data_IF_978054893456
#
_entry.id   IF_978054893456
#
_cell.length_a   1.000
_cell.length_b   1.000
_cell.length_c   1.000
_cell.angle_alpha   90.00
_cell.angle_beta   90.00
_cell.angle_gamma   90.00
#
_symmetry.space_group_name_H-M   'P 1'
#
loop_
_entity.id
_entity.type
_entity.pdbx_description
1 polymer ?
#
# COMPACT_ATOMS: atom_id res chain seq x y z
N UNK A 1 2.80 20.37 -7.90
CA UNK A 1 3.89 21.32 -7.89
C UNK A 1 4.41 22.76 -8.35
N UNK A 2 5.15 23.16 -7.40
CA UNK A 2 5.45 24.65 -7.28
C UNK A 2 6.45 24.59 -9.17
N UNK A 3 6.26 26.27 -9.71
CA UNK A 3 6.47 26.23 -10.87
C UNK A 3 8.14 26.04 -10.94
N UNK A 4 8.73 26.62 -9.53
CA UNK A 4 10.30 26.60 -9.90
C UNK A 4 10.91 24.94 -9.86
N UNK A 5 10.19 23.98 -8.95
CA UNK A 5 10.52 22.65 -9.15
C UNK A 5 10.31 22.09 -10.51
N UNK A 6 8.55 22.27 -11.01
CA UNK A 6 8.45 22.15 -12.20
C UNK A 6 9.12 21.80 -13.27
N UNK A 7 10.01 23.36 -13.51
CA UNK A 7 10.90 23.43 -15.00
C UNK A 7 12.03 22.58 -14.09
N UNK A 8 12.49 22.84 -12.82
CA UNK A 8 14.03 22.09 -12.36
C UNK A 8 13.98 20.75 -13.20
N UNK A 9 12.83 20.13 -12.81
CA UNK A 9 12.61 18.50 -12.81
C UNK A 9 12.44 18.21 -14.83
N UNK A 10 11.85 19.13 -15.37
CA UNK A 10 11.92 19.44 -16.96
C UNK A 10 13.45 19.62 -17.27
N UNK A 11 14.07 20.41 -17.45
CA UNK A 11 15.22 20.73 -17.42
C UNK A 11 16.22 19.94 -17.25
N UNK A 12 16.18 19.72 -16.16
CA UNK A 12 17.28 18.22 -15.66
C UNK A 12 17.20 16.79 -16.30
N UNK A 13 16.03 16.38 -16.84
CA UNK A 13 15.06 15.34 -17.33
C UNK A 13 15.60 15.63 -19.35
N UNK A 14 15.84 16.67 -19.65
CA UNK A 14 15.89 17.41 -21.10
C UNK A 14 17.67 16.74 -21.37
N UNK A 15 18.54 17.80 -19.72
CA UNK A 15 19.87 17.67 -20.14
C UNK A 15 20.19 16.18 -20.00
N UNK A 16 19.52 15.12 -19.17
CA UNK A 16 20.20 14.08 -19.15
C UNK A 16 19.94 13.58 -20.60
N UNK A 17 19.04 13.41 -21.07
CA UNK A 17 18.95 12.66 -22.42
C UNK A 17 19.83 13.41 -23.15
N UNK A 18 19.71 14.60 -23.38
CA UNK A 18 20.47 15.36 -24.23
C UNK A 18 22.22 15.03 -24.12
N UNK A 19 22.62 14.72 -22.73
CA UNK A 19 24.10 14.02 -22.41
C UNK A 19 24.02 12.93 -22.82
N UNK A 20 23.14 11.77 -23.11
CA UNK A 20 23.13 10.22 -23.22
C UNK A 20 22.92 10.48 -24.45
N UNK A 21 22.46 10.99 -25.61
CA UNK A 21 22.54 11.37 -26.67
C UNK A 21 23.88 11.65 -27.09
N UNK A 22 24.28 12.48 -26.66
CA UNK A 22 25.65 12.27 -27.02
C UNK A 22 26.72 11.74 -26.86
N UNK A 23 26.52 11.24 -25.35
CA UNK A 23 28.01 10.27 -25.08
C UNK A 23 27.48 9.33 -26.37
N UNK A 24 26.46 8.45 -26.52
CA UNK A 24 26.04 7.46 -27.06
C UNK A 24 26.93 7.68 -28.46
N UNK A 25 26.13 9.02 -28.89
CA UNK A 25 26.70 8.72 -30.65
C UNK A 25 28.26 9.09 -30.31
N UNK A 26 28.82 9.46 -29.47
CA UNK A 26 30.38 9.71 -29.71
C UNK A 26 31.00 8.69 -28.99
N UNK A 27 30.75 8.03 -28.47
CA UNK A 27 31.19 6.67 -28.14
C UNK A 27 31.19 5.77 -29.29
N UNK A 28 29.70 5.56 -30.01
CA UNK A 28 29.49 4.85 -31.37
C UNK A 28 30.66 5.29 -32.14
N UNK A 29 30.78 6.06 -32.67
CA UNK A 29 31.81 6.71 -33.65
C UNK A 29 33.35 6.36 -33.31
N UNK A 30 33.31 6.81 -32.04
CA UNK A 30 35.05 6.28 -31.71
C UNK A 30 35.14 4.95 -31.68
N UNK A 31 34.37 4.22 -31.39
CA UNK A 31 34.14 2.51 -31.38
C UNK A 31 34.66 1.95 -32.46
N UNK A 32 34.83 2.56 -33.69
CA UNK A 32 35.41 2.23 -35.25
C UNK A 32 36.64 2.30 -35.64
N UNK A 33 37.62 2.82 -34.59
CA UNK A 33 38.81 3.76 -34.49
C UNK A 33 39.44 2.50 -33.17
N UNK A 34 38.89 1.81 -32.35
CA UNK A 34 39.30 1.10 -31.12
C UNK A 34 40.37 -0.59 -32.11
N UNK A 35 41.27 -0.78 -31.26
CA UNK A 35 41.95 -1.82 -32.01
C UNK A 35 42.60 -2.66 -30.53
N UNK A 36 41.62 -3.63 -30.92
CA UNK A 36 41.37 -5.15 -29.79
C UNK A 36 43.55 -5.68 -29.34
N UNK A 37 44.19 -5.49 -30.59
CA UNK A 37 45.61 -6.08 -30.21
C UNK A 37 46.23 -4.97 -29.23
N UNK A 38 45.72 -3.34 -28.95
CA UNK A 38 46.37 -2.69 -28.47
C UNK A 38 46.06 -2.42 -27.21
N UNK A 39 47.12 -2.71 -25.99
CA UNK A 39 47.18 -2.13 -24.85
C UNK A 39 47.28 -0.62 -24.37
N UNK A 40 46.09 -0.36 -23.54
CA UNK A 40 46.05 1.14 -23.12
C UNK A 40 47.03 1.66 -21.93
N UNK A 41 47.20 0.44 -21.17
CA UNK A 41 47.63 0.74 -19.84
C UNK A 41 47.69 -1.09 -19.32
N UNK A 42 48.40 -1.23 -17.91
CA UNK A 42 48.45 -2.17 -17.42
C UNK A 42 48.54 -1.64 -15.95
N UNK A 43 47.72 -2.59 -14.89
CA UNK A 43 46.98 -2.53 -13.97
C UNK A 43 47.28 -3.58 -13.13
N UNK A 44 48.25 -4.02 -12.18
CA UNK A 44 48.04 -4.96 -11.46
C UNK A 44 48.62 -6.46 -12.35
N UNK A 45 49.63 -6.05 -13.24
CA UNK A 45 49.27 -7.51 -14.28
C UNK A 45 48.38 -7.80 -15.32
N UNK A 46 47.32 -6.91 -15.06
CA UNK A 46 46.07 -7.06 -16.42
C UNK A 46 46.61 -5.80 -17.22
N UNK A 47 46.12 -6.21 -18.28
CA UNK A 47 46.15 -5.35 -19.42
C UNK A 47 45.10 -5.05 -19.65
N UNK A 48 44.58 -3.79 -19.72
CA UNK A 48 43.71 -3.04 -20.65
C UNK A 48 43.95 -3.17 -22.16
N UNK A 49 42.48 -3.92 -22.65
CA UNK A 49 42.79 -3.38 -23.78
C UNK A 49 41.96 -2.21 -24.50
N UNK A 50 42.45 -1.75 -25.88
CA UNK A 50 41.56 -0.67 -26.40
C UNK A 50 40.30 -1.82 -27.23
N UNK A 51 40.14 -2.75 -26.65
CA UNK A 51 38.85 -3.54 -27.66
C UNK A 51 37.36 -2.91 -28.07
N UNK A 52 37.12 -3.06 -29.40
CA UNK A 52 35.66 -2.45 -29.86
C UNK A 52 34.52 -2.76 -28.66
N UNK A 53 33.61 -1.79 -27.76
CA UNK A 53 32.60 -2.19 -27.30
C UNK A 53 31.61 -2.63 -28.36
N UNK A 54 30.77 -3.62 -27.72
CA UNK A 54 29.82 -4.28 -29.10
C UNK A 54 28.94 -3.64 -28.92
N UNK A 55 28.50 -3.95 -30.47
CA UNK A 55 27.10 -2.51 -31.12
C UNK A 55 26.19 -3.01 -30.37
N UNK A 56 25.71 -4.08 -29.69
CA UNK A 56 24.64 -4.45 -29.37
C UNK A 56 24.20 -3.77 -27.78
N UNK A 57 25.33 -3.31 -27.08
CA UNK A 57 25.77 -2.67 -26.04
C UNK A 57 24.60 -1.06 -26.33
N UNK A 58 25.23 -0.63 -27.25
CA UNK A 58 24.71 1.01 -27.61
C UNK A 58 23.63 0.75 -28.34
N UNK A 59 23.60 -0.50 -29.12
CA UNK A 59 22.01 -0.37 -29.23
C UNK A 59 20.84 -0.43 -28.32
N UNK A 60 20.97 -1.42 -27.34
CA UNK A 60 20.27 -1.38 -26.15
C UNK A 60 20.22 0.00 -25.42
N UNK A 61 21.10 0.22 -25.12
CA UNK A 61 20.88 2.26 -24.24
C UNK A 61 20.44 2.92 -25.26
N UNK A 62 20.03 2.86 -26.60
CA UNK A 62 19.12 3.75 -27.44
C UNK A 62 17.81 3.24 -27.29
N UNK A 63 17.57 1.63 -27.32
CA UNK A 63 16.26 1.34 -27.39
C UNK A 63 15.97 1.86 -25.56
N UNK A 64 16.35 1.38 -24.74
CA UNK A 64 16.00 2.14 -23.25
C UNK A 64 16.09 3.34 -22.80
N UNK A 65 15.92 3.68 -23.92
CA UNK A 65 15.99 5.84 -23.89
C UNK A 65 14.77 5.87 -24.34
N UNK A 66 14.63 5.29 -25.70
CA UNK A 66 13.20 5.36 -26.41
C UNK A 66 12.17 4.73 -25.43
N UNK A 67 12.18 3.95 -24.67
CA UNK A 67 10.98 3.22 -24.26
C UNK A 67 10.77 4.29 -22.91
N UNK A 68 11.94 4.76 -22.14
CA UNK A 68 11.71 5.81 -21.25
C UNK A 68 10.79 7.05 -21.53
N UNK A 69 11.65 7.37 -22.69
CA UNK A 69 11.00 8.81 -23.70
C UNK A 69 9.35 8.34 -23.72
N UNK A 70 9.28 7.50 -24.64
CA UNK A 70 7.53 6.72 -24.51
C UNK A 70 7.07 6.52 -23.23
N UNK A 71 7.62 6.22 -22.16
CA UNK A 71 6.83 6.35 -20.90
C UNK A 71 6.44 7.13 -20.27
N UNK A 72 7.18 8.62 -20.58
CA UNK A 72 7.66 9.61 -20.04
C UNK A 72 6.39 10.70 -20.56
N UNK A 73 6.33 10.39 -22.27
CA UNK A 73 5.09 10.58 -22.89
C UNK A 73 3.55 10.32 -22.31
N UNK A 74 3.42 9.09 -22.20
CA UNK A 74 2.63 8.16 -21.75
C UNK A 74 2.26 8.44 -20.61
N UNK A 75 2.55 8.30 -19.60
CA UNK A 75 2.53 8.21 -17.78
C UNK A 75 3.18 9.79 -17.24
N UNK A 76 2.47 10.35 -16.53
CA UNK A 76 3.13 11.31 -15.56
C UNK A 76 4.50 10.84 -15.03
N UNK A 77 5.15 11.63 -14.92
CA UNK A 77 7.17 11.95 -14.58
C UNK A 77 7.76 13.19 -14.54
N UNK A 78 7.05 13.95 -16.32
CA UNK A 78 7.76 14.94 -16.15
C UNK A 78 7.25 16.53 -15.83
N UNK A 79 7.61 16.62 -14.22
CA UNK A 79 6.45 17.69 -13.74
C UNK A 79 5.46 17.67 -13.49
N UNK A 80 4.97 18.45 -13.87
CA UNK A 80 3.77 18.60 -13.94
C UNK A 80 2.52 18.40 -14.90
N UNK A 81 3.35 17.33 -16.09
CA UNK A 81 2.81 17.11 -17.29
C UNK A 81 1.98 15.87 -16.72
N UNK A 82 0.75 15.45 -17.12
CA UNK A 82 -0.19 14.56 -16.76
C UNK A 82 -0.17 12.93 -17.68
N UNK A 83 0.63 13.23 -18.75
CA UNK A 83 0.82 12.48 -19.96
C UNK A 83 -0.46 12.03 -20.61
N UNK A 84 -0.31 11.22 -21.50
CA UNK A 84 -1.07 11.28 -22.43
C UNK A 84 -1.90 10.11 -22.37
N UNK A 85 -2.38 9.41 -21.12
CA UNK A 85 -2.60 7.67 -21.04
C UNK A 85 -3.42 8.56 -20.09
N UNK A 86 -3.90 9.72 -19.01
CA UNK A 86 -4.60 10.08 -18.50
C UNK A 86 -4.10 9.15 -16.90
N UNK A 87 -3.42 8.58 -16.83
CA UNK A 87 -3.15 7.79 -15.52
C UNK A 87 -3.10 8.57 -14.29
N UNK A 88 -3.42 7.86 -13.36
CA UNK A 88 -2.93 8.87 -11.70
C UNK A 88 -3.35 7.45 -11.00
N UNK A 89 -1.57 7.10 -10.03
CA UNK A 89 -2.07 6.82 -9.21
C UNK A 89 -3.33 5.64 -7.90
N UNK A 90 -3.73 7.08 -7.58
CA UNK A 90 -4.85 6.92 -6.86
C UNK A 90 -6.23 6.91 -7.34
N UNK A 91 -5.99 6.19 -8.36
CA UNK A 91 -7.57 5.52 -8.91
C UNK A 91 -7.15 4.07 -9.74
N UNK A 92 -6.18 3.81 -9.24
CA UNK A 92 -5.61 2.42 -8.98
C UNK A 92 -6.86 1.61 -7.88
N UNK A 93 -8.03 0.82 -8.15
CA UNK A 93 -8.92 -0.12 -7.60
C UNK A 93 -8.57 -0.42 -6.50
N UNK A 94 -7.13 -0.44 -6.05
CA UNK A 94 -6.46 -0.88 -4.61
C UNK A 94 -6.35 -0.08 -3.45
N UNK A 95 -6.50 1.24 -3.82
CA UNK A 95 -7.42 1.99 -2.78
C UNK A 95 -8.09 1.84 -1.79
N UNK A 96 -9.69 1.51 -2.60
CA UNK A 96 -10.13 0.57 -1.70
C UNK A 96 -10.71 -0.68 -2.79
N UNK A 97 -10.26 -1.88 -1.90
CA UNK A 97 -11.52 -3.05 -2.06
C UNK A 97 -12.66 -2.39 -1.94
N UNK A 98 -13.82 -1.94 -3.09
CA UNK A 98 -14.90 -2.51 -2.70
C UNK A 98 -15.09 -3.92 -2.66
N UNK A 99 -14.40 -4.72 -1.80
CA UNK A 99 -14.55 -5.99 -1.75
C UNK A 99 -16.41 -5.69 -1.48
N UNK A 100 -16.61 -7.33 -1.94
CA UNK A 100 -18.07 -7.09 -1.85
C UNK A 100 -19.02 -7.07 -0.55
N UNK A 101 -18.65 -6.49 0.20
CA UNK A 101 -18.98 -6.01 1.65
C UNK A 101 -19.83 -5.08 1.12
N UNK A 102 -19.86 -4.19 0.32
CA UNK A 102 -21.04 -2.86 0.57
C UNK A 102 -22.65 -3.63 -0.54
N UNK A 103 -21.74 -4.59 -1.62
CA UNK A 103 -23.17 -5.33 -1.96
C UNK A 103 -23.47 -6.41 -0.76
N UNK A 104 -23.14 -6.89 0.19
CA UNK A 104 -23.06 -7.84 1.38
C UNK A 104 -23.94 -6.54 2.05
N UNK A 105 -23.72 -5.14 2.15
CA UNK A 105 -24.65 -4.74 2.94
C UNK A 105 -26.13 -3.96 1.98
N UNK A 106 -26.20 -3.80 1.04
CA UNK A 106 -27.10 -3.57 0.14
C UNK A 106 -28.39 -4.48 0.55
N UNK A 107 -28.12 -5.65 0.68
CA UNK A 107 -29.21 -6.87 1.07
C UNK A 107 -29.57 -6.59 2.69
N UNK A 108 -29.03 -5.77 3.30
CA UNK A 108 -29.21 -6.07 4.54
C UNK A 108 -30.27 -4.54 5.08
N UNK A 109 -31.13 -5.24 4.96
CA UNK A 109 -32.07 -3.95 5.21
C UNK A 109 -32.37 -3.56 6.96
N UNK A 110 -32.25 -4.38 7.86
CA UNK A 110 -32.33 -4.11 9.14
C UNK A 110 -30.97 -4.44 9.74
N UNK A 111 -30.29 -3.28 9.82
CA UNK A 111 -28.66 -2.68 10.27
C UNK A 111 -29.19 -2.89 12.13
N UNK A 112 -30.20 -2.98 12.48
CA UNK A 112 -29.98 -3.64 13.70
C UNK A 112 -29.00 -5.34 13.81
N UNK A 113 -28.11 -5.21 15.21
CA UNK A 113 -26.69 -5.95 15.30
C UNK A 113 -27.68 -7.11 15.48
N UNK A 114 -29.10 -7.76 15.96
CA UNK A 114 -29.53 -9.13 15.88
C UNK A 114 -29.59 -9.43 14.31
N UNK A 115 -30.19 -8.51 13.80
CA UNK A 115 -30.30 -9.20 11.92
C UNK A 115 -28.87 -9.23 11.52
N UNK A 116 -27.84 -8.69 12.03
CA UNK A 116 -26.27 -9.11 11.25
C UNK A 116 -25.74 -9.94 12.08
N UNK A 117 -25.88 -10.50 12.93
CA UNK A 117 -25.28 -11.40 13.67
C UNK A 117 -26.05 -12.86 13.03
N UNK A 118 -26.90 -12.81 12.30
CA UNK A 118 -28.09 -14.07 11.72
C UNK A 118 -27.40 -14.32 10.34
N UNK A 119 -26.74 -13.30 9.73
CA UNK A 119 -25.96 -13.03 8.36
C UNK A 119 -24.64 -13.85 8.28
N UNK A 120 -24.17 -14.65 7.89
CA UNK A 120 -23.55 -15.91 7.56
C UNK A 120 -22.11 -15.40 6.67
N UNK A 121 -22.48 -14.24 6.20
CA UNK A 121 -21.33 -13.38 4.81
C UNK A 121 -21.41 -12.67 6.02
N UNK A 122 -21.77 -11.77 6.80
CA UNK A 122 -21.26 -10.47 8.10
C UNK A 122 -20.60 -10.83 8.92
N UNK A 123 -20.93 -12.37 9.75
CA UNK A 123 -20.58 -12.96 10.79
C UNK A 123 -19.32 -13.17 10.21
N UNK A 124 -19.09 -14.05 8.76
CA UNK A 124 -17.64 -14.36 8.48
C UNK A 124 -16.47 -13.12 8.40
N UNK A 125 -17.04 -12.27 7.47
CA UNK A 125 -16.41 -10.78 7.40
C UNK A 125 -16.31 -10.17 8.51
N UNK A 126 -16.55 -9.90 9.77
CA UNK A 126 -16.51 -9.29 10.87
C UNK A 126 -15.12 -10.53 11.77
N UNK A 127 -15.72 -11.85 11.55
CA UNK A 127 -14.29 -12.68 11.97
C UNK A 127 -12.82 -12.35 11.35
N UNK A 128 -13.11 -12.35 9.99
CA UNK A 128 -11.65 -11.90 9.16
C UNK A 128 -11.36 -10.68 9.81
N UNK A 129 -12.23 -9.45 9.75
CA UNK A 129 -11.58 -7.58 10.13
C UNK A 129 -11.02 -8.43 11.77
N UNK A 130 -11.73 -9.52 12.44
CA UNK A 130 -10.76 -9.41 13.92
C UNK A 130 -9.94 -10.19 14.21
N UNK A 131 -9.53 -11.00 13.18
CA UNK A 131 -8.16 -11.56 12.83
C UNK A 131 -7.33 -10.68 12.65
N UNK A 132 -7.55 -10.01 11.53
CA UNK A 132 -6.77 -8.77 11.32
C UNK A 132 -6.23 -8.08 12.21
N UNK A 133 -7.56 -7.55 13.10
CA UNK A 133 -6.78 -6.24 13.68
C UNK A 133 -6.97 -6.34 15.60
N UNK A 134 -7.56 -7.03 15.83
CA UNK A 134 -8.02 -7.57 17.22
C UNK A 134 -7.32 -9.14 17.82
N UNK A 135 -7.21 -10.12 16.97
CA UNK A 135 -6.75 -11.12 17.55
C UNK A 135 -4.98 -10.55 17.85
N UNK A 136 -4.18 -10.10 17.65
CA UNK A 136 -3.10 -9.65 18.26
C UNK A 136 -3.15 -9.87 19.69
N UNK A 137 -4.32 -9.03 20.30
CA UNK A 137 -3.94 -8.73 21.76
C UNK A 137 -5.12 -9.68 22.00
N UNK A 138 -6.43 -9.97 21.48
CA UNK A 138 -7.12 -10.76 22.09
C UNK A 138 -8.05 -11.99 21.84
N UNK A 139 -6.35 -12.32 20.90
CA UNK A 139 -6.66 -14.09 20.40
C UNK A 139 -7.61 -14.02 19.28
N UNK A 140 -7.27 -15.38 19.06
CA UNK A 140 -8.28 -15.59 17.64
C UNK A 140 -9.83 -15.80 18.07
N UNK A 141 -9.38 -16.63 19.18
CA UNK A 141 -10.78 -16.67 19.70
C UNK A 141 -11.46 -16.07 20.85
N UNK A 142 -11.05 -14.92 20.84
CA UNK A 142 -11.28 -13.78 21.49
C UNK A 142 -11.51 -13.74 22.78
N UNK A 143 -11.00 -14.71 23.58
CA UNK A 143 -10.25 -15.22 24.77
C UNK A 143 -9.90 -13.91 25.99
N UNK A 144 -8.86 -13.08 25.02
CA UNK A 144 -7.53 -12.45 25.50
C UNK A 144 -6.86 -12.90 25.89
N UNK A 145 -5.41 -12.52 27.09
CA UNK A 145 -4.08 -12.64 27.02
C UNK A 145 -3.81 -12.14 28.18
N UNK A 146 -2.81 -12.17 29.24
CA UNK A 146 -2.21 -11.52 30.15
C UNK A 146 -2.25 -9.87 29.73
N UNK A 147 -2.83 -9.29 30.74
CA UNK A 147 -3.08 -7.77 30.12
C UNK A 147 -4.11 -7.43 29.07
N UNK A 148 -4.59 -8.61 28.86
CA UNK A 148 -5.81 -8.13 27.47
C UNK A 148 -6.96 -8.77 27.53
N UNK A 149 -8.07 -7.99 28.10
CA UNK A 149 -9.54 -8.67 28.07
C UNK A 149 -9.80 -9.90 27.21
N UNK A 150 -10.74 -10.71 28.29
CA UNK A 150 -11.59 -11.85 27.81
C UNK A 150 -12.56 -10.84 26.71
N UNK A 151 -13.35 -11.16 25.67
CA UNK A 151 -14.29 -10.49 25.10
C UNK A 151 -15.65 -11.37 24.97
N UNK A 152 -15.55 -12.99 25.54
CA UNK A 152 -16.54 -13.86 25.62
C UNK A 152 -16.87 -14.10 26.71
N UNK A 153 -16.28 -13.56 28.14
CA UNK A 153 -17.48 -13.32 29.16
C UNK A 153 -17.98 -12.20 29.39
N UNK A 154 -18.66 -11.96 30.51
CA UNK A 154 -19.87 -11.60 31.18
C UNK A 154 -18.84 -10.24 32.12
N UNK A 155 -17.74 -10.00 31.33
CA UNK A 155 -16.94 -9.18 32.66
C UNK A 155 -16.10 -8.06 31.64
N UNK A 156 -17.36 -6.95 31.75
CA UNK A 156 -16.88 -5.61 30.87
C UNK A 156 -16.91 -4.41 31.78
N UNK A 157 -15.42 -4.03 31.61
CA UNK A 157 -14.70 -3.29 32.32
C UNK A 157 -14.92 -1.36 31.73
N UNK A 158 -15.33 -1.30 30.78
CA UNK A 158 -15.96 -0.30 30.12
C UNK A 158 -17.67 -0.07 29.30
N UNK A 159 -17.95 -1.19 30.06
CA UNK A 159 -19.32 -1.58 29.76
C UNK A 159 -19.74 -1.86 28.41
N UNK A 160 -20.47 -3.30 28.49
CA UNK A 160 -20.74 -4.72 27.80
C UNK A 160 -22.38 -4.47 26.65
N UNK A 161 -22.31 -2.66 26.38
CA UNK A 161 -23.94 -2.23 25.37
C UNK A 161 -23.14 -2.42 24.14
N UNK A 162 -23.58 -2.52 23.39
CA UNK A 162 -23.49 -2.54 21.83
C UNK A 162 -22.79 -0.96 21.63
N UNK A 163 -23.36 0.39 22.35
CA UNK A 163 -22.40 1.57 22.14
C UNK A 163 -21.19 1.95 23.12
N UNK A 164 -21.01 1.03 24.21
CA UNK A 164 -19.78 1.30 25.07
C UNK A 164 -18.77 -0.04 24.28
N UNK A 165 -19.00 -0.85 23.44
CA UNK A 165 -17.99 -1.70 22.65
C UNK A 165 -17.98 -1.01 21.51
N UNK A 166 -18.87 0.26 20.57
CA UNK A 166 -18.37 0.53 19.62
C UNK A 166 -17.25 1.60 19.97
N UNK A 167 -17.78 2.87 21.14
CA UNK A 167 -16.90 3.36 21.61
C UNK A 167 -15.86 2.79 21.95
N UNK A 168 -15.15 1.69 22.81
CA UNK A 168 -13.83 1.28 23.10
C UNK A 168 -13.15 0.86 21.47
N UNK A 169 -13.64 0.51 20.22
CA UNK A 169 -12.91 -0.09 18.62
C UNK A 169 -12.51 1.57 18.25
N UNK A 170 -13.91 2.69 18.33
CA UNK A 170 -13.70 4.01 17.13
C UNK A 170 -13.05 4.69 17.87
N UNK A 171 -12.59 5.17 19.76
CA UNK A 171 -12.11 5.94 20.40
C UNK A 171 -10.53 5.41 21.40
N UNK A 172 -10.74 4.07 21.07
CA UNK A 172 -10.05 3.39 22.12
C UNK A 172 -9.91 3.74 23.23
N UNK A 173 -9.44 2.93 24.48
CA UNK A 173 -9.35 3.31 25.70
C UNK A 173 -8.39 3.17 26.68
N UNK A 174 -8.05 4.00 28.03
CA UNK A 174 -6.84 4.29 28.86
C UNK A 174 -6.62 2.63 28.88
N UNK A 175 -5.02 2.04 28.25
CA UNK A 175 -4.33 0.78 28.14
C UNK A 175 -3.64 0.78 26.37
N UNK A 176 -3.44 -0.35 26.58
CA UNK A 176 -2.79 -0.20 24.90
C UNK A 176 -3.67 -0.17 23.64
N UNK A 177 -4.83 -0.28 24.02
CA UNK A 177 -6.35 -0.61 22.97
C UNK A 177 -6.32 0.99 21.94
N UNK A 178 -5.41 1.16 20.93
CA UNK A 178 -6.13 2.42 20.26
C UNK A 178 -7.34 2.17 19.48
N UNK A 179 -7.62 3.74 19.26
CA UNK A 179 -8.85 3.75 17.95
C UNK A 179 -8.86 3.35 17.18
N UNK A 180 -9.68 3.03 16.68
CA UNK A 180 -9.52 2.71 14.96
C UNK A 180 -10.35 3.46 14.00
N UNK A 181 -10.79 4.47 14.76
CA UNK A 181 -11.82 5.60 13.35
C UNK A 181 -11.03 5.53 12.76
N UNK A 182 -10.00 6.10 12.49
CA UNK A 182 -8.63 6.13 11.37
C UNK A 182 -8.47 4.73 10.28
N UNK A 183 -8.65 3.88 10.53
CA UNK A 183 -8.30 2.56 10.07
C UNK A 183 -9.86 1.65 9.59
N UNK A 184 -10.56 1.82 10.46
CA UNK A 184 -11.89 1.01 9.86
C UNK A 184 -13.27 1.63 9.80
N UNK A 185 -14.00 1.64 8.92
CA UNK A 185 -15.39 2.10 8.75
C UNK A 185 -16.36 1.96 9.64
N UNK A 186 -17.46 2.69 10.34
CA UNK A 186 -18.32 2.71 11.06
C UNK A 186 -19.22 1.41 10.66
N UNK A 187 -18.99 0.67 9.18
CA UNK A 187 -19.88 -0.91 9.00
C UNK A 187 -18.86 -2.31 9.56
N UNK A 188 -17.74 -1.70 9.30
CA UNK A 188 -16.34 -2.58 9.50
C UNK A 188 -16.50 -3.08 11.44
N UNK A 189 -17.01 -1.69 11.62
CA UNK A 189 -16.68 -1.96 13.32
C UNK A 189 -17.73 -2.50 13.80
N UNK A 190 -19.50 -2.40 12.98
CA UNK A 190 -20.56 -3.17 13.27
C UNK A 190 -20.73 -4.46 13.19
N UNK A 191 -19.28 -4.62 12.17
CA UNK A 191 -19.37 -6.25 12.24
C UNK A 191 -18.50 -7.20 13.19
N UNK A 192 -17.44 -6.37 13.70
CA UNK A 192 -16.70 -6.54 14.71
C UNK A 192 -17.74 -7.00 15.92
N UNK A 193 -18.80 -6.13 15.96
CA UNK A 193 -20.03 -6.82 17.37
C UNK A 193 -20.54 -8.62 16.85
N UNK A 194 -20.61 -8.53 15.53
CA UNK A 194 -20.95 -9.84 15.31
C UNK A 194 -20.64 -11.25 16.32
N UNK A 195 -19.22 -11.01 16.57
CA UNK A 195 -18.22 -12.36 16.76
C UNK A 195 -18.84 -12.44 18.63
N UNK A 196 -19.39 -11.45 18.79
CA UNK A 196 -19.27 -11.26 20.53
C UNK A 196 -20.87 -11.95 21.08
N UNK A 197 -20.51 -12.81 21.78
CA UNK A 197 -21.80 -13.41 22.31
C UNK A 197 -23.01 -12.85 22.34
N UNK A 198 -24.34 -12.98 22.07
CA UNK A 198 -25.79 -11.81 21.75
C UNK A 198 -25.85 -11.48 23.46
N UNK A 199 -25.74 -13.36 24.25
CA UNK A 199 -26.13 -12.96 25.61
C UNK A 199 -25.44 -12.60 26.76
N UNK A 200 -24.43 -12.13 26.43
CA UNK A 200 -22.97 -11.05 27.37
C UNK A 200 -23.58 -9.83 27.37
N UNK A 201 -24.31 -9.09 26.22
CA UNK A 201 -24.61 -7.90 26.21
C UNK A 201 -25.50 -7.17 27.51
N UNK A 202 -25.17 -6.42 27.86
CA UNK A 202 -25.97 -5.28 28.52
C UNK A 202 -25.56 -5.39 30.22
N UNK A 203 -24.82 -6.89 30.60
CA UNK A 203 -24.16 -6.88 32.02
C UNK A 203 -23.24 -6.08 32.41
N UNK A 204 -23.54 -4.77 33.21
CA UNK A 204 -22.65 -4.05 33.83
C UNK A 204 -22.53 -4.78 35.36
N UNK A 205 -21.55 -5.95 35.51
CA UNK A 205 -21.02 -5.93 36.77
C UNK A 205 -20.11 -4.85 37.36
N UNK A 206 -20.56 -4.04 38.37
CA UNK A 206 -19.92 -3.07 38.90
C UNK A 206 -18.80 -4.30 40.06
N UNK A 207 -17.73 -4.04 39.59
CA UNK A 207 -16.78 -4.60 41.21
C UNK A 207 -16.00 -3.13 41.50
N UNK A 208 -16.51 -3.40 42.80
CA UNK A 208 -16.25 -2.03 44.08
C UNK A 208 -14.74 -3.03 44.04
#
# INVERSE_FOLDING_TARGET
MSTFWNLWTIIAILLFFVVMIVVVIYYWKKNHTADADKTLDTFDGIAENDAPAPKLLFISYTVAAAITVGYLILYPGMGNWDGLANWVQSDDKLSSPQTTLDEQFAEVTDTSLMSLATNEAITTSGAMLFKTHCAACHRDNAQGQKHFPNLIDNDWMYGGSDEAIIHSIEKGRNGAMAGYLEVLTEDEIAKLLTILPHSIRGTVMFRQ
#
